data_IF_285608001668
#
_entry.id   IF_285608001668
#
_cell.length_a   1.000
_cell.length_b   1.000
_cell.length_c   1.000
_cell.angle_alpha   90.00
_cell.angle_beta   90.00
_cell.angle_gamma   90.00
#
_symmetry.space_group_name_H-M   'P 1'
#
loop_
_entity.id
_entity.type
_entity.pdbx_description
1 polymer ?
#
# COMPACT_ATOMS: atom_id res chain seq x y z
N UNK A 1 -13.16 -24.40 4.50
CA UNK A 1 -14.05 -23.73 3.59
C UNK A 1 -14.63 -22.12 4.53
N UNK A 2 -13.27 -21.47 4.81
CA UNK A 2 -13.56 -20.48 5.55
C UNK A 2 -14.22 -19.48 4.94
N UNK A 3 -15.26 -18.98 5.87
CA UNK A 3 -16.61 -17.61 5.59
C UNK A 3 -15.34 -16.49 4.94
N UNK A 4 -16.24 -16.24 3.52
CA UNK A 4 -15.90 -15.48 3.06
C UNK A 4 -16.33 -13.74 3.63
N UNK A 5 -16.93 -13.86 4.28
CA UNK A 5 -17.93 -12.50 4.89
C UNK A 5 -16.93 -11.56 5.24
N UNK A 6 -16.82 -10.08 4.62
CA UNK A 6 -16.30 -9.26 5.42
C UNK A 6 -16.58 -9.12 6.39
N UNK A 7 -15.29 -8.35 7.21
CA UNK A 7 -15.61 -7.96 8.44
C UNK A 7 -16.25 -7.17 8.80
N UNK A 8 -17.44 -7.29 9.55
CA UNK A 8 -17.80 -6.12 10.20
C UNK A 8 -17.59 -4.59 10.11
N UNK A 9 -16.18 -4.16 10.30
CA UNK A 9 -15.38 -3.17 9.60
C UNK A 9 -15.31 -2.59 7.89
N UNK A 10 -15.36 -4.06 7.45
CA UNK A 10 -15.54 -4.04 5.94
C UNK A 10 -16.64 -3.50 5.13
N UNK A 11 -17.98 -3.15 6.30
CA UNK A 11 -18.79 -2.97 5.21
C UNK A 11 -18.72 -0.99 5.05
N UNK A 12 -19.59 -0.70 3.86
CA UNK A 12 -19.62 0.68 3.13
C UNK A 12 -20.15 1.37 4.39
N UNK A 13 -19.47 2.64 4.73
CA UNK A 13 -19.94 3.45 5.25
C UNK A 13 -20.43 4.79 4.50
N UNK A 14 -21.91 5.14 4.46
CA UNK A 14 -22.24 6.27 3.30
C UNK A 14 -21.34 7.49 4.11
N UNK A 15 -20.84 8.08 3.15
CA UNK A 15 -20.44 9.66 3.59
C UNK A 15 -20.98 10.49 3.18
N UNK A 16 -20.94 12.05 3.68
CA UNK A 16 -21.69 12.57 3.84
C UNK A 16 -22.58 13.28 2.30
N UNK A 17 -22.18 12.84 1.21
CA UNK A 17 -22.18 13.02 -0.13
C UNK A 17 -22.95 12.11 -0.95
N UNK A 18 -23.24 10.54 -0.49
CA UNK A 18 -24.08 9.49 -0.59
C UNK A 18 -22.96 8.90 -1.23
N UNK A 19 -21.91 8.74 -1.30
CA UNK A 19 -21.02 7.43 -1.99
C UNK A 19 -21.07 6.45 -1.04
N UNK A 20 -20.72 4.93 -1.67
CA UNK A 20 -20.95 3.91 -0.79
C UNK A 20 -19.39 3.87 -0.62
N UNK A 21 -18.78 4.38 -0.38
CA UNK A 21 -17.47 4.26 0.21
C UNK A 21 -16.84 2.97 0.88
N UNK A 22 -15.89 1.98 0.86
CA UNK A 22 -15.78 1.54 1.30
C UNK A 22 -14.17 1.57 2.18
N UNK A 23 -13.93 1.63 3.43
CA UNK A 23 -12.85 1.58 4.01
C UNK A 23 -12.07 0.84 4.52
N UNK A 24 -10.48 0.94 3.93
CA UNK A 24 -9.50 -0.09 4.53
C UNK A 24 -8.79 0.36 5.89
N UNK A 25 -9.31 0.07 7.00
CA UNK A 25 -8.49 0.46 8.45
C UNK A 25 -6.97 -0.33 8.46
N UNK A 26 -6.35 0.22 9.24
CA UNK A 26 -4.95 -0.38 9.59
C UNK A 26 -4.21 0.27 10.77
N UNK A 27 -4.01 -0.45 11.40
CA UNK A 27 -3.15 0.31 12.50
C UNK A 27 -1.79 1.29 12.54
N UNK A 28 -1.61 2.27 12.94
CA UNK A 28 -0.60 2.88 12.82
C UNK A 28 0.46 3.40 13.86
N UNK A 29 -0.32 2.94 15.15
CA UNK A 29 0.75 2.60 16.80
C UNK A 29 -0.29 2.47 17.42
N UNK A 30 0.57 2.20 19.01
CA UNK A 30 -0.72 1.76 20.31
C UNK A 30 -1.59 2.94 20.10
N UNK A 31 -2.48 2.28 20.24
CA UNK A 31 -4.02 2.96 20.34
C UNK A 31 -4.41 3.62 19.29
N UNK A 32 -3.68 3.83 17.74
CA UNK A 32 -4.03 4.97 16.77
C UNK A 32 -4.31 3.81 15.61
N UNK A 33 -5.03 4.09 14.67
CA UNK A 33 -6.13 3.52 13.72
C UNK A 33 -5.80 4.72 12.52
N UNK A 34 -5.75 4.33 11.36
CA UNK A 34 -5.95 5.24 9.94
C UNK A 34 -6.38 4.09 8.99
N UNK A 35 -6.85 5.26 8.29
CA UNK A 35 -8.44 4.36 7.34
C UNK A 35 -8.62 5.02 6.08
N UNK A 36 -8.29 4.37 4.40
CA UNK A 36 -8.04 5.01 3.31
C UNK A 36 -9.75 4.39 2.90
N UNK A 37 -10.43 5.78 2.35
CA UNK A 37 -11.84 5.02 1.16
C UNK A 37 -10.83 4.58 -0.16
N UNK A 38 -11.85 3.40 -0.18
CA UNK A 38 -11.24 2.96 -1.83
C UNK A 38 -12.73 2.50 -2.58
N UNK A 39 -12.40 2.83 -4.17
CA UNK A 39 -13.71 2.67 -4.86
C UNK A 39 -13.74 0.92 -5.52
N UNK A 40 -12.64 0.72 -5.45
CA UNK A 40 -12.41 -0.43 -6.34
C UNK A 40 -11.11 -1.43 -5.95
N UNK A 41 -11.58 -3.07 -5.65
CA UNK A 41 -10.43 -3.90 -5.91
C UNK A 41 -10.12 -4.49 -6.96
N UNK A 42 -8.63 -4.46 -6.97
CA UNK A 42 -8.07 -4.68 -8.78
C UNK A 42 -7.43 -6.00 -8.00
N UNK A 43 -6.72 -6.63 -7.21
CA UNK A 43 -6.45 -8.03 -6.62
C UNK A 43 -6.70 -7.83 -5.47
N UNK A 44 -7.20 -9.26 -4.59
CA UNK A 44 -7.28 -9.53 -3.62
C UNK A 44 -6.73 -11.06 -3.58
N UNK A 45 -5.87 -11.30 -3.07
CA UNK A 45 -5.28 -12.74 -2.89
C UNK A 45 -4.55 -13.20 -1.78
N UNK A 46 -4.46 -14.42 -1.29
CA UNK A 46 -4.02 -14.63 -0.06
C UNK A 46 -2.59 -15.53 -0.88
N UNK A 47 -1.39 -15.11 -0.63
CA UNK A 47 -0.07 -16.15 -1.09
C UNK A 47 0.33 -17.14 0.09
N UNK A 48 1.56 -17.60 -0.37
CA UNK A 48 1.79 -18.84 1.27
C UNK A 48 2.48 -17.88 1.93
N UNK A 49 3.12 -16.21 1.54
CA UNK A 49 3.50 -15.60 2.76
C UNK A 49 2.74 -14.71 3.67
N UNK A 50 1.57 -13.69 2.66
CA UNK A 50 1.34 -12.96 3.27
C UNK A 50 -0.53 -12.56 2.10
N UNK A 51 -1.68 -11.81 2.60
CA UNK A 51 -2.47 -11.42 2.16
C UNK A 51 -2.23 -10.11 1.11
N UNK A 52 -2.16 -10.15 -0.58
CA UNK A 52 -1.95 -9.28 -1.04
C UNK A 52 -2.74 -8.75 -1.72
N UNK A 53 -3.67 -7.01 -1.73
CA UNK A 53 -4.61 -6.68 -2.21
C UNK A 53 -4.36 -5.15 -2.79
N UNK A 54 -4.56 -4.96 -4.15
CA UNK A 54 -4.36 -4.11 -4.84
C UNK A 54 -5.45 -3.28 -4.64
N UNK A 55 -6.07 -2.14 -3.99
CA UNK A 55 -6.90 -0.96 -4.35
C UNK A 55 -6.65 0.13 -5.12
N UNK A 56 -7.89 0.54 -5.52
CA UNK A 56 -7.82 1.54 -5.85
C UNK A 56 -8.81 2.83 -5.26
N UNK A 57 -7.70 3.91 -4.58
CA UNK A 57 -7.75 4.60 -3.31
C UNK A 57 -8.66 5.75 -3.25
N UNK A 58 -9.44 6.42 -2.83
CA UNK A 58 -10.02 8.02 -3.51
C UNK A 58 -9.11 8.63 -3.10
N UNK A 59 -7.86 8.68 -2.12
CA UNK A 59 -7.20 9.87 -2.26
C UNK A 59 -5.95 10.07 -2.66
N UNK A 60 -4.94 8.17 -2.46
CA UNK A 60 -3.99 8.25 -2.85
C UNK A 60 -3.75 7.49 -4.30
N UNK A 61 -4.51 7.06 -4.82
CA UNK A 61 -4.40 6.72 -6.43
C UNK A 61 -4.50 4.87 -5.93
N UNK A 62 -3.53 4.22 -7.12
CA UNK A 62 -3.67 2.61 -6.50
C UNK A 62 -2.71 2.48 -5.60
N UNK A 63 -3.01 1.80 -4.48
CA UNK A 63 -2.16 1.19 -3.79
C UNK A 63 -1.97 -0.27 -3.25
N UNK A 64 -0.92 -0.46 -2.59
CA UNK A 64 -0.86 -2.39 -2.78
C UNK A 64 -0.59 -2.23 -1.04
N UNK A 65 -1.35 -3.10 -0.42
CA UNK A 65 -1.16 -3.66 0.78
C UNK A 65 -1.06 -5.12 0.77
N UNK A 66 -0.02 -5.29 1.91
CA UNK A 66 0.48 -6.13 2.42
C UNK A 66 0.15 -6.69 3.87
N UNK A 67 -0.80 -8.04 3.89
CA UNK A 67 -1.30 -7.98 5.19
C UNK A 67 -2.41 -7.00 6.01
N UNK A 68 -2.88 -6.40 5.02
CA UNK A 68 -3.76 -5.28 5.29
C UNK A 68 -3.07 -3.89 5.96
N UNK A 69 -2.07 -3.64 5.99
CA UNK A 69 -0.72 -2.70 5.98
C UNK A 69 -0.27 -1.68 4.24
N UNK A 70 -0.69 -0.72 4.45
CA UNK A 70 -0.05 0.18 3.25
C UNK A 70 1.05 -0.18 3.10
N UNK A 71 1.66 -0.64 1.83
CA UNK A 71 3.06 -0.26 1.39
C UNK A 71 3.27 1.12 0.65
N UNK A 72 2.46 0.92 -0.46
CA UNK A 72 3.08 2.04 -1.35
C UNK A 72 1.85 2.35 -2.26
N UNK A 73 1.56 3.53 -2.26
CA UNK A 73 0.73 4.64 -3.06
C UNK A 73 1.13 5.26 -4.02
N UNK A 74 0.27 5.45 -5.37
CA UNK A 74 0.60 6.02 -6.52
C UNK A 74 0.77 7.58 -6.15
N UNK A 75 -0.14 8.31 -5.25
CA UNK A 75 0.07 9.70 -4.72
C UNK A 75 1.34 10.37 -4.53
N UNK A 76 2.26 9.42 -3.70
CA UNK A 76 3.21 9.54 -2.49
C UNK A 76 4.30 8.45 -2.71
N UNK A 77 4.21 7.34 -3.20
CA UNK A 77 5.15 6.44 -3.40
C UNK A 77 7.01 7.46 -3.75
N UNK A 78 7.20 8.12 -4.53
CA UNK A 78 7.97 8.69 -4.69
C UNK A 78 9.04 9.61 -3.86
N UNK A 79 7.83 9.69 -3.09
CA UNK A 79 8.97 10.67 -1.66
C UNK A 79 9.49 9.14 -0.73
N UNK A 80 8.98 7.73 -0.41
CA UNK A 80 9.74 6.86 0.02
C UNK A 80 10.84 6.84 -0.93
N UNK A 81 10.06 6.12 -2.09
CA UNK A 81 11.66 5.61 -3.04
C UNK A 81 12.66 6.66 -3.63
N UNK A 82 12.88 7.43 -3.30
CA UNK A 82 13.65 8.53 -4.03
C UNK A 82 14.53 8.90 -2.95
N UNK A 83 13.71 9.06 -1.27
CA UNK A 83 14.23 9.09 -0.29
C UNK A 83 14.97 7.80 0.49
N UNK A 84 15.02 6.64 -0.18
CA UNK A 84 15.30 5.16 0.33
C UNK A 84 16.77 5.49 -0.62
N UNK A 85 16.66 5.35 -1.96
CA UNK A 85 17.45 5.64 -3.29
C UNK A 85 18.38 6.35 -2.87
N UNK A 86 18.10 7.62 -3.61
CA UNK A 86 19.02 8.74 -4.33
C UNK A 86 20.63 9.21 -2.91
N UNK A 87 19.64 9.41 -1.83
CA UNK A 87 21.32 9.80 -0.92
C UNK A 87 22.40 8.72 -1.00
N UNK A 88 21.94 6.98 -0.92
CA UNK A 88 23.06 5.98 -1.11
C UNK A 88 23.57 6.60 -2.52
N UNK A 89 22.96 6.38 -3.53
CA UNK A 89 23.38 6.34 -4.92
C UNK A 89 24.28 8.05 -5.30
N UNK A 90 24.05 8.96 -5.15
CA UNK A 90 24.86 10.06 -5.04
C UNK A 90 25.79 9.97 -4.06
N UNK A 91 26.16 9.44 -2.66
CA UNK A 91 27.16 9.77 -1.78
C UNK A 91 27.93 8.84 -2.18
N UNK A 92 27.58 7.81 -3.16
CA UNK A 92 28.98 6.27 -3.03
C UNK A 92 29.17 7.14 -5.14
N UNK A 93 30.55 7.36 -5.25
CA UNK A 93 31.53 7.55 -6.34
C UNK A 93 31.09 7.17 -7.84
N UNK A 94 30.50 5.60 -8.40
CA UNK A 94 30.76 4.67 -8.96
C UNK A 94 29.70 3.47 -8.46
N UNK A 95 28.25 3.44 -8.54
CA UNK A 95 27.68 2.34 -8.13
C UNK A 95 27.54 1.94 -9.32
N UNK A 96 28.00 0.37 -9.10
CA UNK A 96 27.64 -0.86 -10.37
C UNK A 96 27.12 -1.82 -10.42
N UNK A 97 26.56 -2.12 -9.36
CA UNK A 97 26.05 -3.25 -8.82
C UNK A 97 25.58 -2.84 -7.50
N UNK A 98 24.16 -3.15 -7.24
CA UNK A 98 22.85 -2.76 -6.33
C UNK A 98 22.11 -4.01 -6.12
N UNK A 99 21.89 -4.60 -4.78
CA UNK A 99 21.09 -5.63 -4.24
C UNK A 99 19.97 -4.71 -3.67
N UNK A 100 18.99 -4.91 -3.94
CA UNK A 100 18.14 -4.99 -3.71
C UNK A 100 16.59 -6.10 -2.81
N UNK A 101 16.78 -5.71 -1.48
CA UNK A 101 16.33 -6.87 -0.28
C UNK A 101 14.95 -6.22 -0.30
N UNK A 102 13.78 -6.85 -0.89
CA UNK A 102 12.47 -6.43 -0.62
C UNK A 102 11.61 -5.93 -2.30
N UNK A 103 11.46 -4.42 -1.83
CA UNK A 103 10.94 -4.17 -3.18
C UNK A 103 9.75 -4.57 -3.86
N UNK A 104 8.91 -4.95 -3.30
CA UNK A 104 7.75 -5.98 -4.17
C UNK A 104 7.24 -5.26 -4.83
N UNK A 105 7.01 -3.94 -4.88
CA UNK A 105 6.01 -2.64 -5.82
C UNK A 105 7.34 -2.00 -7.03
N UNK A 106 8.70 -2.57 -6.89
CA UNK A 106 9.02 -2.13 -7.86
C UNK A 106 9.13 -0.85 -8.05
N UNK A 107 9.55 0.42 -6.72
CA UNK A 107 9.92 1.80 -6.65
C UNK A 107 11.07 1.70 -6.77
N UNK A 108 11.69 1.16 -5.62
CA UNK A 108 13.11 0.97 -5.52
C UNK A 108 13.89 1.29 -6.49
N UNK A 109 13.67 -0.44 -7.61
CA UNK A 109 14.18 -0.60 -9.00
C UNK A 109 14.53 0.27 -10.01
N UNK A 110 13.86 1.34 -9.82
CA UNK A 110 13.27 2.28 -10.69
C UNK A 110 13.83 3.53 -10.26
N UNK A 111 14.82 3.70 -9.24
CA UNK A 111 15.14 4.86 -8.84
C UNK A 111 16.84 4.83 -8.76
N UNK A 112 17.18 3.44 -8.82
CA UNK A 112 18.33 3.13 -8.60
C UNK A 112 18.88 2.64 -10.85
#
# INVERSE_FOLDING_TARGET
MGDTRPAPSDQPVPDRAGWSLRWRRFPVGPGQRAAWAYQGVVVARRTRFQRVEILDTVAFGRALFLDGLPQSAEADEFIYHEALVHPAMVCHPRPRVVFIGGGADGGALREV
#
